data_IF_382231634575
#
_entry.id   IF_382231634575
#
_cell.length_a   1.000
_cell.length_b   1.000
_cell.length_c   1.000
_cell.angle_alpha   90.00
_cell.angle_beta   90.00
_cell.angle_gamma   90.00
#
_symmetry.space_group_name_H-M   'P 1'
#
loop_
_entity.id
_entity.type
_entity.pdbx_description
1 polymer ?
#
# COMPACT_ATOMS: atom_id res chain seq x y z
N UNK A 1 -13.63 -27.97 23.37
CA UNK A 1 -13.98 -27.51 21.63
C UNK A 1 -13.22 -27.76 20.52
N UNK A 2 -12.93 -28.78 19.95
CA UNK A 2 -12.55 -29.05 18.92
C UNK A 2 -12.17 -28.03 17.83
N UNK A 3 -11.19 -28.50 16.43
CA UNK A 3 -10.94 -27.35 16.13
C UNK A 3 -11.79 -27.10 14.96
N UNK A 4 -12.64 -28.04 14.80
CA UNK A 4 -13.78 -28.72 13.36
C UNK A 4 -15.44 -26.93 14.42
N UNK A 5 -14.94 -26.37 15.34
CA UNK A 5 -16.15 -25.98 15.80
C UNK A 5 -15.88 -24.37 16.02
N UNK A 6 -14.41 -25.00 16.28
CA UNK A 6 -13.46 -23.41 16.17
C UNK A 6 -13.63 -22.47 14.63
N UNK A 7 -13.31 -23.19 13.60
CA UNK A 7 -13.46 -23.00 12.39
C UNK A 7 -14.49 -22.79 11.86
N UNK A 8 -15.61 -23.48 12.13
CA UNK A 8 -17.27 -23.21 12.19
C UNK A 8 -17.52 -21.91 12.17
N UNK A 9 -17.37 -21.59 13.86
CA UNK A 9 -17.51 -20.12 14.57
C UNK A 9 -16.58 -18.85 13.78
N UNK A 10 -15.20 -19.35 13.32
CA UNK A 10 -14.70 -18.31 12.67
C UNK A 10 -15.72 -18.15 11.33
N UNK A 11 -16.13 -19.10 10.69
CA UNK A 11 -16.62 -18.69 9.24
C UNK A 11 -18.24 -18.21 9.43
N UNK A 12 -18.84 -19.00 10.68
CA UNK A 12 -20.14 -17.65 10.89
C UNK A 12 -20.17 -16.29 11.00
N UNK A 13 -18.38 -15.76 12.36
CA UNK A 13 -18.14 -14.47 11.84
C UNK A 13 -17.83 -13.65 10.76
N UNK A 14 -17.06 -14.47 9.89
CA UNK A 14 -17.24 -13.71 8.59
C UNK A 14 -18.51 -13.63 7.66
N UNK A 15 -19.34 -14.46 7.88
CA UNK A 15 -20.58 -14.67 7.28
C UNK A 15 -21.37 -12.86 7.87
N UNK A 16 -21.09 -12.32 8.87
CA UNK A 16 -21.51 -11.11 9.06
C UNK A 16 -21.19 -9.81 8.45
N UNK A 17 -20.13 -10.24 7.56
CA UNK A 17 -19.05 -9.32 6.95
C UNK A 17 -20.06 -9.28 5.40
N UNK A 18 -20.45 -7.78 4.92
CA UNK A 18 -20.86 -7.70 3.87
C UNK A 18 -20.07 -8.42 2.45
N UNK A 19 -20.70 -9.40 1.43
CA UNK A 19 -20.24 -10.01 0.67
C UNK A 19 -19.57 -9.67 0.05
N UNK A 20 -18.56 -10.11 -0.31
CA UNK A 20 -17.23 -9.84 -1.04
C UNK A 20 -16.44 -8.84 -0.09
N UNK A 21 -16.56 -8.71 0.67
CA UNK A 21 -15.57 -7.93 1.66
C UNK A 21 -14.65 -8.78 2.28
N UNK A 22 -13.61 -8.54 2.07
CA UNK A 22 -12.17 -9.43 3.19
C UNK A 22 -11.03 -8.56 3.16
N UNK A 23 -11.18 -7.70 4.69
CA UNK A 23 -10.48 -7.12 5.25
C UNK A 23 -8.75 -7.63 5.81
N UNK A 24 -8.78 -8.80 5.58
CA UNK A 24 -7.80 -9.74 5.85
C UNK A 24 -6.85 -9.53 4.80
N UNK A 25 -7.19 -9.54 3.57
CA UNK A 25 -6.59 -9.74 2.19
C UNK A 25 -5.78 -8.23 1.62
N UNK A 26 -4.88 -7.98 1.43
CA UNK A 26 -4.47 -6.61 0.75
C UNK A 26 -5.11 -6.27 -0.68
N UNK A 27 -5.74 -5.39 -0.97
CA UNK A 27 -6.68 -4.62 -1.89
C UNK A 27 -6.17 -4.03 -2.92
N UNK A 28 -4.86 -3.78 -2.79
CA UNK A 28 -3.66 -3.48 -4.14
C UNK A 28 -2.24 -3.57 -3.18
N UNK A 29 -1.52 -3.55 -4.10
CA UNK A 29 -0.15 -3.40 -3.52
C UNK A 29 0.71 -3.32 -5.04
N UNK A 30 2.45 -3.12 -4.93
CA UNK A 30 2.78 -2.53 -5.52
C UNK A 30 4.43 -2.77 -4.93
N UNK A 31 5.09 -3.42 -6.35
CA UNK A 31 6.96 -3.61 -6.11
C UNK A 31 7.27 -2.86 -7.63
N UNK A 32 8.02 -1.75 -6.61
CA UNK A 32 8.52 -0.92 -7.75
C UNK A 32 10.14 -0.90 -7.63
N UNK A 33 10.66 -0.35 -8.81
CA UNK A 33 12.04 -0.12 -9.04
C UNK A 33 12.79 0.91 -9.36
N UNK A 34 13.75 1.58 -8.53
CA UNK A 34 14.50 2.90 -8.34
C UNK A 34 13.47 3.90 -8.88
N UNK A 35 12.43 4.31 -7.78
CA UNK A 35 11.21 4.90 -7.48
C UNK A 35 10.49 5.11 -8.97
N UNK A 36 10.77 4.70 -10.02
CA UNK A 36 9.76 5.39 -10.95
C UNK A 36 9.46 3.88 -12.21
N UNK A 37 9.68 2.56 -11.40
CA UNK A 37 9.56 1.23 -12.35
C UNK A 37 8.54 0.44 -12.00
N UNK A 38 7.54 -0.21 -12.28
CA UNK A 38 6.57 -0.80 -11.94
C UNK A 38 7.08 -2.45 -12.29
N UNK A 39 8.01 -3.08 -11.40
CA UNK A 39 8.09 -4.44 -11.40
C UNK A 39 6.80 -5.83 -11.47
N UNK A 40 5.56 -5.13 -10.43
CA UNK A 40 4.33 -6.40 -10.06
C UNK A 40 3.89 -5.24 -9.13
N UNK A 41 2.51 -5.82 -9.57
CA UNK A 41 1.40 -4.97 -9.41
C UNK A 41 -0.22 -5.54 -9.28
N UNK A 42 -1.22 -5.32 -8.20
CA UNK A 42 -2.11 -5.58 -8.18
C UNK A 42 -2.74 -4.22 -7.56
N UNK A 43 -4.21 -3.93 -8.55
CA UNK A 43 -5.15 -2.84 -8.17
C UNK A 43 -4.74 -1.30 -8.58
N UNK A 44 -3.50 -1.55 -8.90
CA UNK A 44 -2.46 -0.26 -9.62
C UNK A 44 -2.72 0.49 -11.18
N UNK A 45 -3.16 1.76 -10.93
CA UNK A 45 -3.31 2.02 -12.21
C UNK A 45 -2.11 2.72 -12.92
N UNK A 46 -1.20 3.45 -12.07
CA UNK A 46 -0.04 4.50 -12.00
C UNK A 46 1.38 4.82 -11.25
N UNK A 47 1.88 4.76 -11.10
CA UNK A 47 3.17 5.00 -10.22
C UNK A 47 3.77 6.41 -10.77
N UNK A 48 3.76 7.65 -10.43
CA UNK A 48 4.13 8.68 -11.01
C UNK A 48 5.26 9.31 -9.47
N UNK A 49 6.46 9.36 -10.55
CA UNK A 49 7.53 10.12 -9.61
C UNK A 49 7.13 11.64 -9.50
N UNK A 50 7.46 12.01 -8.84
CA UNK A 50 7.16 13.95 -8.36
C UNK A 50 8.36 14.51 -8.43
N UNK A 51 9.55 13.91 -8.17
CA UNK A 51 10.52 14.11 -7.62
C UNK A 51 11.50 13.11 -6.94
N UNK A 52 12.77 13.01 -6.79
CA UNK A 52 13.54 12.50 -6.10
C UNK A 52 12.90 11.94 -4.26
N UNK A 53 12.51 10.49 -4.65
CA UNK A 53 11.92 10.40 -3.63
C UNK A 53 10.36 10.59 -2.84
N UNK A 54 9.88 10.76 -4.17
CA UNK A 54 8.64 11.71 -3.96
C UNK A 54 7.52 11.18 -5.16
N UNK A 55 6.69 10.66 -4.32
CA UNK A 55 6.03 9.46 -5.61
C UNK A 55 4.13 9.49 -5.12
N UNK A 56 3.37 9.00 -5.76
CA UNK A 56 2.40 8.92 -5.80
C UNK A 56 1.60 7.42 -6.69
N UNK A 57 1.14 6.67 -5.86
CA UNK A 57 0.03 5.66 -6.74
C UNK A 57 -0.89 5.42 -6.99
N UNK A 58 -1.71 5.44 -8.43
CA UNK A 58 -3.19 5.58 -8.37
C UNK A 58 -3.31 4.46 -8.46
N UNK A 59 -4.69 4.03 -7.95
CA UNK A 59 -5.62 2.42 -7.66
C UNK A 59 -6.26 2.43 -9.07
N UNK A 60 -6.61 1.55 -9.37
CA UNK A 60 -7.32 1.08 -10.56
C UNK A 60 -8.69 1.33 -10.37
N UNK A 61 -8.83 0.96 -8.94
CA UNK A 61 -10.19 0.84 -8.40
C UNK A 61 -9.98 1.41 -6.94
N UNK A 62 -10.61 2.42 -6.76
CA UNK A 62 -10.64 2.82 -5.56
C UNK A 62 -10.45 2.80 -4.38
N UNK A 63 -10.80 3.00 -2.82
CA UNK A 63 -10.70 2.71 -1.87
C UNK A 63 -12.58 3.35 -1.39
N UNK A 64 -13.22 2.64 -0.51
CA UNK A 64 -14.60 3.37 -0.63
C UNK A 64 -14.24 4.89 0.44
N UNK A 65 -12.92 4.83 1.01
CA UNK A 65 -12.65 6.25 1.55
C UNK A 65 -11.29 6.45 1.77
N UNK A 66 -10.62 7.27 2.47
CA UNK A 66 -9.64 7.33 2.83
C UNK A 66 -8.90 6.51 3.95
N UNK A 67 -9.61 6.03 4.74
CA UNK A 67 -9.35 5.70 5.66
C UNK A 67 -9.17 3.88 5.38
N UNK A 68 -7.88 3.49 4.53
CA UNK A 68 -7.54 2.17 4.56
C UNK A 68 -6.00 2.26 5.23
N UNK A 69 -5.79 1.06 4.98
CA UNK A 69 -4.47 0.95 6.01
C UNK A 69 -3.10 0.81 4.81
N UNK A 70 -1.71 1.56 4.82
CA UNK A 70 -0.86 1.16 4.09
C UNK A 70 0.68 0.41 5.06
N UNK A 71 0.70 -0.33 4.17
CA UNK A 71 2.20 -0.60 4.95
C UNK A 71 3.58 -0.75 4.23
N UNK A 72 4.50 -0.56 4.07
CA UNK A 72 5.59 -0.04 3.45
C UNK A 72 6.98 -0.71 3.93
N UNK A 73 8.04 -0.88 2.78
CA UNK A 73 8.91 -1.20 2.96
C UNK A 73 10.02 -0.65 2.03
N UNK A 74 10.83 -0.10 2.25
CA UNK A 74 11.99 0.32 0.88
C UNK A 74 13.18 -0.88 1.11
N UNK A 75 13.34 -1.02 0.30
CA UNK A 75 14.40 -2.38 -0.37
C UNK A 75 15.94 -1.75 -0.67
N UNK A 76 16.72 -1.56 0.13
CA UNK A 76 18.06 -0.67 0.28
C UNK A 76 18.70 -1.25 -0.84
N UNK A 77 18.79 0.04 -1.64
CA UNK A 77 19.70 -0.39 -3.00
C UNK A 77 21.17 -0.22 -3.21
N UNK A 78 22.27 -0.36 -3.60
CA UNK A 78 23.37 -0.43 -3.42
C UNK A 78 24.27 -0.07 -2.51
N UNK A 79 23.31 -0.86 -1.19
CA UNK A 79 24.12 -0.95 -0.02
C UNK A 79 24.34 0.42 0.82
N UNK A 80 23.23 1.88 0.52
CA UNK A 80 23.20 2.44 0.71
C UNK A 80 22.52 2.05 2.31
N UNK A 81 23.01 3.18 3.49
CA UNK A 81 22.40 2.63 4.75
C UNK A 81 20.94 3.58 5.08
N UNK A 82 19.97 2.91 5.58
CA UNK A 82 18.99 3.71 6.33
C UNK A 82 17.81 4.42 5.32
N UNK A 83 17.39 3.87 4.06
CA UNK A 83 16.47 4.37 3.63
C UNK A 83 14.94 3.59 4.20
N UNK A 84 13.99 4.70 4.38
CA UNK A 84 12.98 4.52 4.78
C UNK A 84 11.82 4.92 4.33
N UNK A 85 10.99 4.62 4.00
CA UNK A 85 9.52 4.77 3.13
C UNK A 85 9.03 5.80 4.25
N UNK A 86 8.55 7.28 3.84
CA UNK A 86 7.66 7.70 4.79
C UNK A 86 6.21 7.96 3.61
N UNK A 87 5.46 7.37 4.99
CA UNK A 87 4.25 7.70 4.07
C UNK A 87 3.62 9.21 4.19
N UNK A 88 2.44 9.01 3.34
CA UNK A 88 1.66 10.49 3.16
C UNK A 88 2.47 11.95 3.28
N UNK A 89 3.34 12.43 1.75
CA UNK A 89 3.60 13.48 2.16
C UNK A 89 2.77 14.69 1.70
N UNK A 90 3.22 15.88 2.34
CA UNK A 90 1.49 16.54 1.69
C UNK A 90 1.82 18.03 0.85
N UNK A 91 3.36 17.28 0.36
CA UNK A 91 3.51 18.28 -0.96
C UNK A 91 2.90 17.27 -2.18
N UNK A 92 2.95 15.81 -2.68
CA UNK A 92 2.22 15.84 -3.76
C UNK A 92 0.64 15.25 -3.30
N UNK A 93 0.08 13.84 -3.06
CA UNK A 93 -1.19 13.31 -3.03
C UNK A 93 -1.84 13.17 -1.73
N UNK A 94 -0.86 12.84 -0.84
CA UNK A 94 -1.49 12.92 0.69
C UNK A 94 -1.99 11.36 0.38
N UNK A 95 -3.22 10.96 1.08
CA UNK A 95 -3.88 9.62 1.23
C UNK A 95 -5.17 10.15 1.16
N UNK A 96 -5.78 9.37 0.06
CA UNK A 96 -6.73 9.79 -0.65
C UNK A 96 -7.52 8.40 -0.94
N UNK A 97 -8.51 8.52 -1.40
CA UNK A 97 -9.73 7.07 -1.86
C UNK A 97 -9.17 6.81 -3.09
N UNK A 98 -8.52 7.68 -3.99
CA UNK A 98 -8.05 7.07 -5.19
C UNK A 98 -6.74 7.00 -5.45
N UNK A 99 -6.04 8.22 -5.05
CA UNK A 99 -4.50 7.99 -4.95
C UNK A 99 -3.52 7.91 -3.38
N UNK A 100 -2.10 6.92 -2.97
CA UNK A 100 -1.78 7.56 -2.03
C UNK A 100 -0.20 8.26 -2.75
N UNK A 101 0.16 9.28 -2.05
CA UNK A 101 1.19 10.02 -1.55
C UNK A 101 2.46 9.66 -0.85
N UNK A 102 3.34 9.28 -1.06
CA UNK A 102 4.60 8.38 -0.08
C UNK A 102 6.09 9.03 -0.82
N UNK A 103 7.20 9.13 -0.01
CA UNK A 103 8.40 9.13 -0.12
C UNK A 103 8.82 8.73 0.38
N UNK A 104 10.31 8.44 0.43
CA UNK A 104 11.19 8.23 1.40
C UNK A 104 12.48 9.13 1.01
N UNK A 105 13.30 8.46 2.81
CA UNK A 105 14.59 10.05 2.44
C UNK A 105 15.31 8.84 3.34
N UNK A 106 16.80 9.26 3.79
CA UNK A 106 17.52 8.74 4.57
C UNK A 106 17.18 9.32 6.22
N UNK A 107 17.87 8.29 7.01
CA UNK A 107 17.63 9.42 8.50
C UNK A 107 18.36 10.76 8.42
N UNK A 108 18.94 11.30 7.29
CA UNK A 108 19.44 12.71 7.26
C UNK A 108 18.64 13.28 6.14
N UNK A 109 17.34 13.09 6.52
CA UNK A 109 16.38 13.90 5.52
C UNK A 109 16.41 14.12 4.13
N UNK A 110 17.72 13.23 3.59
CA UNK A 110 18.31 13.48 2.26
C UNK A 110 17.34 12.51 1.42
N UNK A 111 16.32 12.57 0.43
CA UNK A 111 15.37 11.90 -0.06
C UNK A 111 16.12 11.56 -1.48
N UNK A 112 15.90 9.93 -1.93
CA UNK A 112 16.13 8.96 -2.93
C UNK A 112 15.38 8.57 -3.34
N UNK A 113 15.23 7.99 -4.78
CA UNK A 113 14.91 6.91 -5.71
C UNK A 113 15.53 5.46 -5.15
N UNK A 114 14.55 4.28 -4.74
CA UNK A 114 14.72 3.33 -3.71
C UNK A 114 13.71 2.16 -4.74
N UNK A 115 14.10 1.11 -4.29
CA UNK A 115 13.14 -0.11 -4.49
C UNK A 115 12.26 -0.33 -3.34
N UNK A 116 11.23 -0.14 -3.89
CA UNK A 116 10.62 -0.93 -2.48
C UNK A 116 9.19 -1.27 -2.86
N UNK A 117 8.35 -1.29 -1.57
CA UNK A 117 7.28 -2.13 -2.01
C UNK A 117 5.62 -1.68 -1.27
N UNK A 118 4.31 -1.55 -1.34
CA UNK A 118 3.60 -0.82 -0.71
C UNK A 118 2.56 -2.32 -0.40
N UNK A 119 1.46 -2.12 0.38
CA UNK A 119 0.61 -3.01 0.38
C UNK A 119 -0.70 -2.14 1.11
N UNK A 120 -1.65 -2.79 0.72
CA UNK A 120 -2.85 -1.42 1.22
C UNK A 120 -4.48 -2.42 1.68
N UNK A 121 -4.57 -2.17 2.67
CA UNK A 121 -5.94 -2.75 2.77
C UNK A 121 -7.07 -1.92 3.58
N UNK A 122 -8.22 -2.57 3.22
CA UNK A 122 -9.87 -1.54 3.00
C UNK A 122 -10.68 -2.19 2.67
N UNK A 123 -11.92 -1.54 2.42
CA UNK A 123 -12.80 -1.87 1.87
C UNK A 123 -12.47 -0.86 0.30
N UNK A 124 -12.77 -1.52 -0.56
CA UNK A 124 -12.60 -0.96 -2.35
C UNK A 124 -14.49 -0.68 -2.75
N UNK A 125 -14.07 0.61 -3.37
CA UNK A 125 -15.54 1.30 -3.64
C UNK A 125 -16.82 0.22 -4.04
N UNK A 126 -16.17 -0.89 -5.01
CA UNK A 126 -16.95 -1.78 -5.22
C UNK A 126 -17.72 -3.05 -4.45
N UNK A 127 -17.08 -3.03 -3.25
CA UNK A 127 -17.07 -4.39 -2.54
C UNK A 127 -18.82 -3.76 -1.82
#
# INVERSE_FOLDING_TARGET
TDQRQVNEMVRSLSADLPAGIDMSKAKAWIYFENGASISASYNIEALTNHGTGNMSVDFAVPFKSAKYVAVSMAANRAGSSGGSIVCTTSDTKGQTSGNFGFGWSYFNDTYANEDGYLAFFGELENE
#
